data_IF_762379168088
#
_entry.id   IF_762379168088
#
_cell.length_a   1.000
_cell.length_b   1.000
_cell.length_c   1.000
_cell.angle_alpha   90.00
_cell.angle_beta   90.00
_cell.angle_gamma   90.00
#
_symmetry.space_group_name_H-M   'P 1'
#
loop_
_entity.id
_entity.type
_entity.pdbx_description
1 polymer ?
#
# COMPACT_ATOMS: atom_id res chain seq x y z
N UNK A 1 9.04 -48.02 25.05
CA UNK A 1 9.89 -46.50 24.97
C UNK A 1 8.79 -45.97 24.27
N UNK A 2 8.32 -44.85 25.08
CA UNK A 2 7.28 -43.67 24.87
C UNK A 2 8.05 -42.23 24.35
N UNK A 3 7.92 -42.07 23.48
CA UNK A 3 8.82 -40.30 23.81
C UNK A 3 7.88 -39.56 24.14
N UNK A 4 7.98 -38.64 25.08
CA UNK A 4 6.76 -37.64 25.56
C UNK A 4 7.53 -36.32 24.90
N UNK A 5 7.19 -36.26 24.11
CA UNK A 5 7.09 -34.66 23.30
C UNK A 5 6.60 -33.37 24.36
N UNK A 6 7.27 -32.51 25.31
CA UNK A 6 7.07 -31.86 25.99
C UNK A 6 6.19 -30.87 25.07
N UNK A 7 5.01 -30.27 25.31
CA UNK A 7 4.50 -29.36 24.84
C UNK A 7 4.57 -27.96 25.35
N UNK A 8 5.53 -27.65 26.05
CA UNK A 8 6.44 -26.48 26.49
C UNK A 8 7.27 -25.66 26.08
N UNK A 9 7.78 -26.51 24.24
CA UNK A 9 8.95 -26.36 23.89
C UNK A 9 8.17 -25.01 22.63
N UNK A 10 6.86 -25.44 22.23
CA UNK A 10 6.26 -24.65 21.20
C UNK A 10 5.82 -23.14 21.69
N UNK A 11 6.03 -22.51 23.05
CA UNK A 11 5.24 -21.37 23.25
C UNK A 11 6.45 -20.19 23.37
N UNK A 12 7.78 -20.32 22.29
CA UNK A 12 8.81 -19.17 23.13
C UNK A 12 9.61 -18.42 22.03
N UNK A 13 8.84 -18.22 21.06
CA UNK A 13 9.05 -18.31 19.53
C UNK A 13 8.42 -16.85 18.97
N UNK A 14 7.37 -16.37 19.49
CA UNK A 14 6.65 -15.34 19.00
C UNK A 14 6.48 -13.92 19.57
N UNK A 15 7.76 -13.34 20.48
CA UNK A 15 7.82 -11.87 20.65
C UNK A 15 8.29 -11.51 19.35
N UNK A 16 7.37 -11.41 18.12
CA UNK A 16 7.80 -10.58 17.18
C UNK A 16 7.79 -8.78 17.68
N UNK A 17 8.96 -8.72 17.32
CA UNK A 17 9.22 -7.24 17.58
C UNK A 17 8.86 -6.67 16.91
N UNK A 18 7.52 -5.91 17.30
CA UNK A 18 7.13 -4.74 16.18
C UNK A 18 7.81 -3.50 15.99
N UNK A 19 8.51 -3.68 15.28
CA UNK A 19 9.38 -2.35 14.84
C UNK A 19 7.93 -1.28 14.13
N UNK A 20 7.30 -0.61 14.61
CA UNK A 20 6.44 0.10 14.56
C UNK A 20 7.26 1.80 13.64
N UNK A 21 8.15 1.25 12.38
CA UNK A 21 8.55 2.12 11.38
C UNK A 21 7.31 3.10 10.84
N UNK A 22 6.90 4.01 12.27
CA UNK A 22 6.19 5.23 12.13
C UNK A 22 7.63 6.14 12.29
N UNK A 23 7.80 6.49 11.05
CA UNK A 23 8.69 7.62 10.48
C UNK A 23 7.86 8.54 9.80
N UNK A 24 6.90 9.61 10.40
CA UNK A 24 5.94 10.43 9.74
C UNK A 24 6.99 11.65 9.62
N UNK A 25 8.08 11.31 8.55
CA UNK A 25 8.87 11.96 8.27
C UNK A 25 8.56 12.71 6.89
N UNK A 26 8.37 14.26 6.88
CA UNK A 26 8.55 15.14 5.57
C UNK A 26 7.63 14.57 4.38
N UNK A 27 6.46 14.94 4.76
CA UNK A 27 5.64 15.38 3.23
C UNK A 27 6.81 15.60 1.92
N UNK A 28 6.92 14.61 1.16
CA UNK A 28 7.81 14.57 -0.15
C UNK A 28 5.95 15.38 -1.17
N UNK A 29 6.19 16.83 -0.74
CA UNK A 29 5.19 17.31 -1.36
C UNK A 29 5.05 17.31 -2.89
N UNK A 30 3.50 17.04 -2.96
CA UNK A 30 3.79 17.21 -4.83
C UNK A 30 4.52 18.36 -5.51
N UNK A 31 5.35 18.39 -5.78
CA UNK A 31 6.14 19.64 -6.60
C UNK A 31 5.41 19.75 -8.03
N UNK A 32 5.57 20.95 -8.19
CA UNK A 32 4.72 22.05 -9.15
C UNK A 32 5.32 21.32 -10.87
N UNK A 33 6.49 20.08 -10.85
CA UNK A 33 7.61 19.43 -11.65
C UNK A 33 7.11 18.19 -12.47
N UNK A 34 6.53 17.43 -11.12
CA UNK A 34 6.07 16.01 -11.44
C UNK A 34 5.52 15.61 -12.64
N UNK A 35 6.18 15.30 -13.91
CA UNK A 35 5.61 14.60 -14.88
C UNK A 35 5.33 13.78 -15.44
N UNK A 36 4.57 13.09 -14.64
CA UNK A 36 3.65 12.16 -14.61
C UNK A 36 3.25 11.73 -15.85
N UNK A 37 3.07 10.43 -16.21
CA UNK A 37 2.56 10.01 -17.18
C UNK A 37 0.83 9.91 -17.30
N UNK A 38 0.52 11.23 -18.32
CA UNK A 38 -1.21 10.92 -18.61
C UNK A 38 -1.69 9.71 -18.89
N UNK A 39 -2.72 9.20 -17.67
CA UNK A 39 -3.31 8.29 -17.12
C UNK A 39 -5.05 8.24 -18.03
N UNK A 40 -5.23 9.40 -18.95
CA UNK A 40 -6.11 9.81 -19.59
C UNK A 40 -6.71 11.03 -18.50
N UNK A 41 -6.58 11.92 -18.41
CA UNK A 41 -6.94 12.80 -18.15
C UNK A 41 -6.49 13.32 -16.36
N UNK A 42 -5.18 12.55 -16.03
CA UNK A 42 -4.42 12.82 -15.01
C UNK A 42 -3.24 12.01 -14.59
N UNK A 43 -2.44 12.46 -13.76
CA UNK A 43 -1.06 11.91 -13.47
C UNK A 43 -1.47 11.76 -12.08
N UNK A 44 -0.34 11.06 -11.61
CA UNK A 44 0.00 10.26 -10.19
C UNK A 44 1.51 10.25 -9.94
N UNK A 45 1.58 10.61 -9.00
CA UNK A 45 3.00 10.57 -7.94
C UNK A 45 3.09 9.58 -6.77
N UNK A 46 3.63 8.86 -6.61
CA UNK A 46 3.48 7.29 -5.75
C UNK A 46 4.49 8.12 -4.91
N UNK A 47 4.23 8.00 -3.23
CA UNK A 47 5.09 8.30 -2.30
C UNK A 47 5.69 6.79 -1.12
N UNK A 48 5.84 7.34 0.04
CA UNK A 48 5.79 6.47 1.37
C UNK A 48 4.58 5.22 0.91
N UNK A 49 5.52 4.27 1.51
CA UNK A 49 4.27 3.53 1.88
C UNK A 49 4.61 2.81 3.30
N UNK A 50 4.21 2.88 4.42
CA UNK A 50 4.16 1.58 5.73
C UNK A 50 3.30 0.38 5.40
N UNK A 51 4.01 -0.51 5.93
CA UNK A 51 2.46 -1.29 7.12
C UNK A 51 2.80 -1.78 8.48
N UNK A 52 1.39 -2.35 8.99
CA UNK A 52 1.05 -2.16 10.34
C UNK A 52 0.38 -3.53 10.26
N UNK A 53 1.00 -4.20 11.61
CA UNK A 53 0.17 -4.88 11.83
C UNK A 53 -0.92 -5.55 12.73
N UNK A 54 -1.89 -5.81 13.03
CA UNK A 54 -2.63 -5.79 14.07
C UNK A 54 -3.17 -7.56 14.55
N UNK A 55 -2.64 -7.36 15.84
CA UNK A 55 -3.14 -8.74 16.08
C UNK A 55 -4.18 -8.62 17.52
N UNK A 56 -5.47 -9.03 17.14
CA UNK A 56 -6.23 -9.01 17.92
C UNK A 56 -6.55 -9.58 19.49
N UNK A 57 -5.30 -10.31 19.24
CA UNK A 57 -5.11 -10.73 21.10
C UNK A 57 -6.08 -12.29 21.08
N UNK A 58 -5.73 -13.19 21.84
CA UNK A 58 -6.43 -14.71 22.47
C UNK A 58 -7.43 -14.17 22.53
N UNK A 59 -8.37 -14.73 22.68
CA UNK A 59 -10.22 -14.82 22.50
C UNK A 59 -11.37 -13.78 22.70
N UNK A 60 -10.83 -12.60 21.32
CA UNK A 60 -11.90 -11.97 20.60
C UNK A 60 -12.35 -11.88 19.78
N UNK A 61 -12.41 -13.26 18.96
CA UNK A 61 -12.48 -14.35 17.80
C UNK A 61 -12.39 -13.29 16.91
N UNK A 62 -11.21 -12.35 16.56
CA UNK A 62 -10.96 -11.66 15.51
C UNK A 62 -9.55 -12.27 14.90
N UNK A 63 -9.69 -12.33 13.32
CA UNK A 63 -8.43 -12.81 12.86
C UNK A 63 -7.26 -12.01 12.75
N UNK A 64 -6.01 -12.23 12.69
CA UNK A 64 -5.09 -11.21 12.64
C UNK A 64 -5.27 -10.40 10.84
N UNK A 65 -4.77 -8.85 10.82
CA UNK A 65 -4.66 -8.21 9.75
C UNK A 65 -3.50 -6.92 9.62
N UNK A 66 -3.11 -6.87 8.83
CA UNK A 66 -1.70 -5.45 8.69
C UNK A 66 -2.04 -4.38 7.53
N UNK A 67 -2.55 -3.16 8.03
CA UNK A 67 -2.82 -2.39 7.48
C UNK A 67 -1.42 -1.39 6.35
N UNK A 68 -1.72 -1.87 5.19
CA UNK A 68 -0.58 -1.54 4.21
C UNK A 68 -0.83 -0.04 3.81
N UNK A 69 -0.21 0.76 4.01
CA UNK A 69 -0.64 2.39 3.74
C UNK A 69 0.23 3.10 2.59
N UNK A 70 -0.22 3.53 1.37
CA UNK A 70 0.48 4.35 0.35
C UNK A 70 0.03 5.60 0.27
N UNK A 71 1.29 6.62 0.66
CA UNK A 71 0.72 8.08 -0.06
C UNK A 71 0.77 8.41 -1.29
N UNK A 72 -0.48 9.13 -1.97
CA UNK A 72 -0.23 9.13 -3.14
C UNK A 72 -0.80 10.86 -3.23
N UNK A 73 -0.49 11.16 -4.53
CA UNK A 73 -0.83 12.69 -4.96
C UNK A 73 -1.28 12.18 -6.74
N UNK A 74 -2.66 12.43 -6.85
CA UNK A 74 -3.15 12.61 -7.55
C UNK A 74 -3.41 14.37 -8.44
N UNK A 75 -3.17 14.49 -9.71
CA UNK A 75 -3.55 15.87 -10.34
C UNK A 75 -4.21 15.43 -11.27
N UNK A 76 -5.36 16.19 -11.32
CA UNK A 76 -6.46 16.35 -12.54
C UNK A 76 -5.89 17.11 -13.26
N UNK A 77 -5.55 16.81 -14.47
CA UNK A 77 -5.24 17.81 -15.99
C UNK A 77 -6.60 18.58 -16.55
N UNK A 78 -7.13 18.46 -16.48
CA UNK A 78 -8.57 18.32 -17.00
C UNK A 78 -9.02 20.11 -15.84
N UNK A 79 -8.49 21.24 -16.72
CA UNK A 79 -8.84 22.77 -16.45
C UNK A 79 -10.21 22.68 -16.12
N UNK A 80 -11.24 22.16 -16.96
CA UNK A 80 -12.93 22.19 -17.25
C UNK A 80 -13.88 21.59 -16.16
N UNK A 81 -13.32 20.02 -16.38
CA UNK A 81 -13.85 18.86 -15.65
C UNK A 81 -13.95 18.76 -14.43
N UNK A 82 -14.06 18.34 -13.20
CA UNK A 82 -14.00 17.20 -12.14
C UNK A 82 -14.43 15.67 -12.93
N UNK A 83 -13.56 15.00 -12.41
CA UNK A 83 -14.10 13.80 -12.55
C UNK A 83 -13.99 12.66 -11.20
N UNK A 84 -14.76 11.91 -11.59
CA UNK A 84 -14.45 10.56 -10.32
C UNK A 84 -14.42 8.93 -10.89
N UNK A 85 -14.02 8.29 -10.40
CA UNK A 85 -13.70 7.03 -10.52
C UNK A 85 -13.74 5.94 -9.36
N UNK A 86 -13.85 4.78 -9.38
CA UNK A 86 -13.61 3.59 -8.27
C UNK A 86 -12.20 3.30 -8.15
N UNK A 87 -12.00 3.75 -6.80
CA UNK A 87 -10.52 3.67 -6.76
C UNK A 87 -9.49 2.23 -6.86
N UNK A 88 -10.34 1.59 -6.99
CA UNK A 88 -10.01 -0.29 -6.96
C UNK A 88 -9.75 -0.60 -7.89
N UNK A 89 -10.14 0.24 -8.96
CA UNK A 89 -9.85 -0.58 -10.51
C UNK A 89 -8.58 0.49 -10.98
N UNK A 90 -8.07 1.55 -10.50
CA UNK A 90 -7.02 2.03 -11.08
C UNK A 90 -6.01 2.22 -9.61
N UNK A 91 -5.86 2.04 -8.80
CA UNK A 91 -5.01 1.30 -7.84
C UNK A 91 -5.58 -0.03 -7.61
N UNK A 92 -4.05 -0.31 -7.53
CA UNK A 92 -4.06 -1.91 -7.75
C UNK A 92 -2.75 -2.49 -6.83
N UNK A 93 -2.78 -2.63 -5.95
CA UNK A 93 -1.12 -3.65 -4.84
C UNK A 93 -1.06 -4.71 -5.11
N UNK A 94 -0.36 -5.52 -5.47
CA UNK A 94 0.21 -6.93 -5.34
C UNK A 94 1.59 -7.21 -4.43
N UNK A 95 1.98 -7.88 -3.99
CA UNK A 95 2.71 -8.59 -3.31
C UNK A 95 2.93 -9.83 -3.68
N UNK A 96 4.07 -10.39 -3.91
CA UNK A 96 4.83 -11.39 -4.35
C UNK A 96 3.88 -11.45 -5.32
N UNK A 97 3.23 -10.62 -6.27
CA UNK A 97 2.17 -10.78 -7.52
C UNK A 97 1.14 -11.05 -6.92
N UNK A 98 0.58 -11.42 -5.54
CA UNK A 98 -0.90 -11.56 -4.90
C UNK A 98 -1.56 -10.06 -4.61
N UNK A 99 -2.46 -10.33 -4.93
CA UNK A 99 -3.35 -8.81 -4.50
C UNK A 99 -3.88 -9.14 -3.22
N UNK A 100 -3.93 -7.10 -3.09
CA UNK A 100 -3.82 -6.93 -1.65
C UNK A 100 -5.16 -5.69 -1.65
N UNK A 101 -6.31 -5.81 -0.88
CA UNK A 101 -7.17 -5.66 -1.18
C UNK A 101 -7.19 -3.79 -0.67
N UNK A 102 -7.79 -3.29 -1.41
CA UNK A 102 -8.01 -1.91 -0.96
C UNK A 102 -9.16 -1.61 -0.16
N UNK A 103 -9.30 -0.83 0.97
CA UNK A 103 -9.74 -0.65 2.02
C UNK A 103 -10.88 0.65 2.02
N UNK A 104 -10.24 1.78 1.75
CA UNK A 104 -10.05 3.07 1.73
C UNK A 104 -8.65 4.02 1.69
N UNK A 105 -9.04 5.22 3.03
CA UNK A 105 -7.95 6.30 2.93
C UNK A 105 -8.31 7.62 3.06
N UNK A 106 -7.77 8.45 3.68
CA UNK A 106 -8.22 9.88 3.27
C UNK A 106 -8.24 10.51 2.35
N UNK A 107 -7.45 9.84 0.90
CA UNK A 107 -7.54 10.50 -0.51
C UNK A 107 -9.40 9.98 -0.87
N UNK A 108 -9.90 8.97 -0.47
CA UNK A 108 -11.50 8.27 -1.30
C UNK A 108 -12.68 8.75 -0.33
N UNK A 109 -13.69 9.31 -1.11
CA UNK A 109 -14.93 8.98 -0.51
C UNK A 109 -15.30 7.66 -0.81
N UNK A 110 -15.68 7.06 0.20
CA UNK A 110 -16.36 5.78 0.03
C UNK A 110 -15.64 4.77 -1.53
N UNK A 111 -14.27 4.45 -1.31
CA UNK A 111 -13.39 3.65 -2.53
C UNK A 111 -13.79 4.67 -3.71
N UNK A 112 -14.53 5.62 -3.61
CA UNK A 112 -13.83 6.23 -4.93
C UNK A 112 -13.16 7.33 -4.83
N UNK A 113 -12.37 7.69 -5.72
CA UNK A 113 -11.37 9.29 -5.85
C UNK A 113 -12.25 10.35 -6.69
N UNK A 114 -12.45 11.43 -6.28
CA UNK A 114 -13.09 12.36 -5.91
C UNK A 114 -12.61 13.49 -6.88
N UNK A 115 -12.41 14.23 -7.84
CA UNK A 115 -11.61 14.85 -7.90
C UNK A 115 -11.98 16.32 -8.82
N UNK A 116 -11.76 17.97 -8.36
CA UNK A 116 -12.16 18.89 -8.88
C UNK A 116 -11.35 19.22 -9.97
N UNK A 117 -11.91 20.10 -10.69
CA UNK A 117 -11.16 20.61 -12.42
C UNK A 117 -9.55 21.16 -11.70
N UNK A 118 -8.70 20.82 -12.48
CA UNK A 118 -7.50 21.22 -11.90
C UNK A 118 -7.08 20.79 -10.88
N UNK A 119 -7.42 19.64 -9.84
CA UNK A 119 -7.20 19.89 -8.24
C UNK A 119 -6.26 18.71 -8.39
N UNK A 120 -5.22 19.50 -7.57
CA UNK A 120 -4.07 18.59 -7.21
C UNK A 120 -4.36 18.19 -5.42
N UNK A 121 -4.53 16.83 -5.32
CA UNK A 121 -4.79 16.50 -4.07
C UNK A 121 -3.70 15.39 -3.42
N UNK A 122 -3.24 15.37 -2.46
CA UNK A 122 -2.44 13.99 -1.77
C UNK A 122 -3.44 13.81 -0.72
N UNK A 123 -2.97 12.35 -0.50
CA UNK A 123 -3.56 11.75 0.77
C UNK A 123 -3.20 10.22 0.81
N UNK A 124 -3.49 9.39 1.66
CA UNK A 124 -3.04 8.15 1.78
C UNK A 124 -4.27 7.05 1.33
N UNK A 125 -3.66 5.95 0.59
CA UNK A 125 -4.91 4.75 0.35
C UNK A 125 -4.27 3.52 1.17
N UNK A 126 -5.36 3.03 2.09
CA UNK A 126 -5.04 1.66 2.87
C UNK A 126 -5.36 0.61 2.15
N UNK A 127 -4.41 -0.37 1.76
CA UNK A 127 -4.71 -1.72 1.74
C UNK A 127 -4.96 -2.47 2.97
N UNK A 128 -5.22 -3.76 2.95
CA UNK A 128 -5.23 -4.58 4.03
C UNK A 128 -4.69 -6.16 3.70
N UNK A 129 -3.92 -6.48 4.19
CA UNK A 129 -3.69 -7.98 4.32
C UNK A 129 -4.87 -8.64 5.50
N UNK A 130 -5.30 -9.68 5.08
CA UNK A 130 -6.04 -10.54 5.98
C UNK A 130 -4.97 -11.35 6.68
N UNK A 131 -5.12 -12.48 7.24
CA UNK A 131 -4.44 -13.63 7.66
C UNK A 131 -4.24 -14.90 7.00
N UNK A 132 -4.85 -14.62 5.59
CA UNK A 132 -4.50 -15.74 4.45
C UNK A 132 -3.41 -15.01 3.93
N UNK A 133 -2.95 -13.86 4.26
CA UNK A 133 -1.70 -12.96 3.35
C UNK A 133 -0.62 -12.77 4.44
N UNK A 134 -0.95 -13.37 5.75
CA UNK A 134 0.00 -13.16 6.83
C UNK A 134 1.68 -13.73 6.86
N UNK A 135 1.86 -14.47 5.92
CA UNK A 135 2.95 -14.60 5.07
C UNK A 135 3.91 -13.98 4.13
N UNK A 136 2.97 -12.70 3.75
CA UNK A 136 3.37 -11.87 2.60
C UNK A 136 3.97 -10.76 3.36
N UNK A 137 3.30 -10.85 4.45
CA UNK A 137 4.00 -9.60 5.39
C UNK A 137 4.84 -9.68 6.26
N UNK A 138 4.98 -11.11 6.72
CA UNK A 138 6.81 -12.19 7.00
C UNK A 138 7.64 -11.61 6.04
N UNK A 139 7.39 -12.19 4.65
CA UNK A 139 8.28 -11.75 3.80
C UNK A 139 8.50 -9.97 3.30
N UNK A 140 7.91 -8.91 3.82
CA UNK A 140 7.99 -7.82 4.02
C UNK A 140 8.81 -7.14 5.12
N UNK A 141 8.63 -8.04 6.33
CA UNK A 141 9.69 -7.63 7.43
C UNK A 141 11.02 -8.33 6.66
N UNK A 142 11.17 -9.49 6.25
CA UNK A 142 11.91 -9.95 6.16
C UNK A 142 13.04 -9.13 4.61
N UNK A 143 12.50 -8.31 3.97
CA UNK A 143 12.71 -7.46 2.88
C UNK A 143 12.98 -8.51 1.98
N UNK A 144 12.14 -9.61 1.90
CA UNK A 144 12.28 -10.30 0.28
C UNK A 144 10.72 -9.89 -0.70
N UNK A 145 10.10 -9.87 -0.04
CA UNK A 145 8.60 -9.15 -0.90
C UNK A 145 8.99 -8.50 -1.88
N UNK A 146 8.26 -9.10 -3.33
CA UNK A 146 8.14 -7.83 -4.49
C UNK A 146 6.70 -6.75 -3.92
N UNK A 147 6.78 -5.34 -4.10
CA UNK A 147 5.54 -5.20 -3.51
C UNK A 147 5.87 -4.10 -4.87
N UNK A 148 4.65 -4.48 -5.61
CA UNK A 148 4.11 -3.42 -6.77
C UNK A 148 2.68 -2.88 -6.69
N UNK A 149 3.07 -1.25 -6.76
CA UNK A 149 1.73 -0.91 -7.14
C UNK A 149 1.43 -0.52 -8.37
N UNK A 150 0.36 -0.94 -9.28
CA UNK A 150 -0.29 -0.69 -10.21
C UNK A 150 -0.87 0.56 -10.40
N UNK A 151 -1.04 1.71 -11.36
CA UNK A 151 -1.81 2.98 -11.27
C UNK A 151 -2.21 2.89 -12.65
N UNK A 152 -3.70 3.52 -12.80
CA UNK A 152 -4.14 3.66 -14.62
C UNK A 152 -5.26 2.52 -14.45
N UNK A 153 -5.64 2.60 -16.08
CA UNK A 153 -6.01 1.16 -16.10
C UNK A 153 -6.29 1.07 -17.81
N UNK A 154 -5.65 1.95 -18.61
CA UNK A 154 -4.96 2.21 -20.02
C UNK A 154 -5.11 3.72 -20.02
N UNK A 155 -3.67 4.20 -20.10
CA UNK A 155 -2.55 3.63 -19.96
C UNK A 155 -2.21 3.57 -18.51
N UNK A 156 -1.24 2.64 -18.35
CA UNK A 156 -0.98 2.01 -16.85
C UNK A 156 0.81 2.71 -16.05
N UNK A 157 1.15 2.84 -15.03
CA UNK A 157 2.17 2.63 -14.42
C UNK A 157 1.77 1.78 -13.49
N UNK A 158 3.75 1.24 -13.08
CA UNK A 158 3.75 0.12 -12.04
C UNK A 158 5.18 1.22 -11.49
N UNK A 159 4.92 1.22 -9.94
CA UNK A 159 5.38 1.34 -9.04
C UNK A 159 6.23 0.23 -8.27
N UNK A 160 7.71 -0.35 -7.84
CA UNK A 160 8.78 -1.05 -7.31
C UNK A 160 8.87 -0.37 -5.97
N UNK A 161 8.16 -0.97 -4.69
CA UNK A 161 8.23 -0.52 -3.36
C UNK A 161 10.17 -0.83 -2.96
N UNK A 162 10.70 0.43 -2.57
CA UNK A 162 11.87 0.22 -2.56
C UNK A 162 12.08 -0.05 -0.51
N UNK A 163 12.71 -0.71 0.05
CA UNK A 163 12.37 -0.96 1.48
C UNK A 163 13.26 -0.31 2.17
N UNK A 164 14.61 0.36 1.61
CA UNK A 164 14.97 1.44 2.00
C UNK A 164 14.68 3.02 2.10
N UNK A 165 14.20 3.04 3.01
CA UNK A 165 13.47 4.60 3.04
C UNK A 165 12.04 4.71 2.81
N UNK A 166 11.48 2.85 2.55
CA UNK A 166 9.89 3.51 2.46
C UNK A 166 9.33 3.82 1.30
N UNK A 167 9.58 3.67 0.48
CA UNK A 167 9.49 4.86 -1.08
C UNK A 167 9.14 3.77 -2.07
N UNK A 168 8.05 4.30 -2.95
CA UNK A 168 8.17 3.86 -3.99
C UNK A 168 8.76 4.24 -5.39
N UNK A 169 9.55 3.50 -6.07
CA UNK A 169 10.14 4.06 -7.30
C UNK A 169 9.40 3.77 -8.89
N UNK A 170 9.36 4.70 -9.55
CA UNK A 170 8.44 4.26 -11.12
C UNK A 170 9.07 3.41 -11.64
N UNK A 171 8.59 2.83 -12.22
CA UNK A 171 9.05 1.25 -13.21
C UNK A 171 9.13 2.12 -14.39
N UNK A 172 10.64 1.84 -15.03
CA UNK A 172 10.75 2.79 -16.48
C UNK A 172 10.58 2.05 -16.87
N UNK A 173 9.96 2.37 -18.11
CA UNK A 173 9.41 1.34 -19.41
C UNK A 173 10.59 1.13 -20.13
N UNK A 174 10.89 -0.41 -20.38
CA UNK A 174 11.63 -0.94 -21.16
C UNK A 174 11.49 -0.14 -22.33
N UNK A 175 12.33 0.31 -22.84
CA UNK A 175 12.48 1.19 -24.37
C UNK A 175 12.60 0.18 -25.02
#
# INVERSE_FOLDING_TARGET
>A
MAMKIDRRAFLKTSAAMAVAVSMTGLLGGCSDGDIGTDLGGFTVAVGKWSAVPHDQGIGTGKSWYADFTVTVCVHNLDSVNGFSFPAKSVFVLKINGQKVALQGGDLLSNITLVMKKGERKTGVLTFRLDESQKMLYQAMEAHTADIKLRVGVDPTETYTGVYEGYTFKKDSKLA
#
